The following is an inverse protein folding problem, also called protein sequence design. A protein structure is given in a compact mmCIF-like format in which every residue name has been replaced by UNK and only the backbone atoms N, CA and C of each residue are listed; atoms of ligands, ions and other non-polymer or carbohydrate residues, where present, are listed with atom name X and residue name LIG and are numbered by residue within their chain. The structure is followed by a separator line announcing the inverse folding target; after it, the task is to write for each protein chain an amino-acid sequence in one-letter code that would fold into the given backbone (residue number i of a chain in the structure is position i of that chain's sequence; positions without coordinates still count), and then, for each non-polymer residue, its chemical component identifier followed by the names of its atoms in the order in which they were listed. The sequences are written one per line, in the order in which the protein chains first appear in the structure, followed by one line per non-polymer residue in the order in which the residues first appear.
data_IF_818182896781
#
_entry.id   IF_818182896781
#
_cell.length_a   1.000
_cell.length_b   1.000
_cell.length_c   1.000
_cell.angle_alpha   90.00
_cell.angle_beta   90.00
_cell.angle_gamma   90.00
#
_symmetry.space_group_name_H-M   'P 1'
#
loop_
_entity.id
_entity.type
_entity.pdbx_description
1 polymer ?
#
# COMPACT_ATOMS: atom_id res chain seq x y z
N UNK A 1 -7.65 -7.82 7.57
CA UNK A 1 -8.02 -7.31 6.10
C UNK A 1 -9.09 -8.23 5.66
N UNK A 2 -8.87 -8.20 4.28
CA UNK A 2 -9.57 -9.24 3.27
C UNK A 2 -8.11 -8.59 2.12
N UNK A 3 -8.24 -9.94 1.15
CA UNK A 3 -7.67 -9.48 0.42
C UNK A 3 -7.84 -10.32 -0.85
N UNK A 4 -7.71 -10.19 -1.91
CA UNK A 4 -7.93 -11.04 -3.40
C UNK A 4 -6.57 -11.48 -4.30
N UNK A 5 -6.19 -12.59 -4.05
CA UNK A 5 -4.45 -13.05 -4.41
C UNK A 5 -4.51 -14.26 -5.03
N UNK A 6 -3.41 -14.83 -6.17
CA UNK A 6 -3.06 -15.63 -7.04
C UNK A 6 -2.19 -16.52 -6.16
N UNK A 7 -2.77 -17.64 -5.53
CA UNK A 7 -2.46 -18.41 -4.87
C UNK A 7 -1.72 -19.93 -5.59
N UNK A 8 -0.59 -20.38 -5.95
CA UNK A 8 -0.10 -21.72 -6.66
C UNK A 8 -1.14 -21.52 -8.13
N UNK A 9 -1.34 -20.37 -8.78
CA UNK A 9 -1.95 -20.68 -10.16
C UNK A 9 -3.71 -20.36 -9.96
N UNK A 10 -4.17 -20.71 -8.48
CA UNK A 10 -5.49 -20.28 -8.31
C UNK A 10 -6.39 -18.92 -7.85
N UNK A 11 -7.05 -18.26 -8.29
CA UNK A 11 -7.72 -17.00 -7.71
C UNK A 11 -8.07 -17.34 -6.31
N UNK A 12 -7.75 -17.06 -5.22
CA UNK A 12 -8.62 -17.33 -4.16
C UNK A 12 -9.12 -15.56 -3.43
N UNK A 13 -10.17 -15.29 -3.72
CA UNK A 13 -10.98 -14.46 -3.28
C UNK A 13 -11.79 -13.98 -1.77
N UNK A 14 -11.51 -13.22 -1.28
CA UNK A 14 -12.30 -12.54 0.04
C UNK A 14 -10.63 -13.60 1.07
N UNK A 15 -9.60 -13.37 0.85
CA UNK A 15 -8.79 -13.98 2.17
C UNK A 15 -8.79 -13.42 2.96
N UNK A 16 -9.37 -13.66 4.42
CA UNK A 16 -8.90 -12.78 5.68
C UNK A 16 -7.80 -13.12 5.95
N UNK A 17 -6.88 -11.77 6.10
CA UNK A 17 -5.94 -12.00 6.88
C UNK A 17 -5.46 -10.69 8.32
N UNK A 18 -4.95 -11.22 9.54
CA UNK A 18 -4.38 -10.20 10.86
C UNK A 18 -2.97 -10.72 10.78
N UNK A 19 -2.41 -9.16 10.94
CA UNK A 19 -0.97 -9.62 11.42
C UNK A 19 -0.79 -8.83 12.79
N UNK A 20 -0.69 -9.84 13.62
CA UNK A 20 -0.69 -9.49 15.35
C UNK A 20 0.50 -10.26 15.75
N UNK A 21 0.91 -9.37 17.52
CA UNK A 21 2.64 -10.08 17.93
C UNK A 21 3.72 -10.16 16.34
N UNK A 22 3.82 -9.86 15.05
CA UNK A 22 4.81 -9.91 14.21
C UNK A 22 4.09 -10.85 13.33
N UNK A 23 3.16 -11.92 13.80
CA UNK A 23 2.87 -13.13 13.29
C UNK A 23 1.84 -12.49 12.04
N UNK A 24 1.64 -13.09 10.79
CA UNK A 24 0.93 -12.99 9.59
C UNK A 24 -0.03 -14.60 10.18
N UNK A 25 -1.18 -14.28 10.07
CA UNK A 25 -2.53 -15.09 10.69
C UNK A 25 -3.55 -14.87 9.24
N UNK A 26 -3.29 -15.81 8.24
CA UNK A 26 -4.44 -15.79 7.13
C UNK A 26 -5.28 -17.23 6.65
N UNK A 27 -6.65 -17.37 6.52
CA UNK A 27 -6.97 -18.70 5.90
C UNK A 27 -7.10 -18.66 4.27
N UNK A 28 -6.53 -19.70 3.42
CA UNK A 28 -6.73 -20.15 2.11
C UNK A 28 -7.98 -20.38 1.87
N UNK A 29 -8.98 -20.79 2.40
CA UNK A 29 -10.32 -20.90 2.32
C UNK A 29 -11.19 -19.68 2.79
N UNK A 30 -12.18 -19.05 2.20
CA UNK A 30 -12.90 -18.20 1.89
C UNK A 30 -13.69 -18.71 3.53
N UNK A 31 -13.87 -17.98 4.63
CA UNK A 31 -14.63 -18.06 6.12
C UNK A 31 -13.99 -19.31 6.39
N UNK A 32 -12.94 -19.95 6.09
CA UNK A 32 -11.94 -20.61 7.19
C UNK A 32 -11.31 -19.97 8.27
N UNK A 33 -10.82 -20.76 8.92
CA UNK A 33 -10.03 -20.46 10.65
C UNK A 33 -8.70 -20.52 9.89
N UNK A 34 -8.29 -19.03 10.43
CA UNK A 34 -6.98 -18.08 10.33
C UNK A 34 -5.91 -19.52 11.37
N UNK A 35 -4.80 -19.85 9.99
CA UNK A 35 -3.90 -20.00 10.53
C UNK A 35 -2.73 -19.48 10.53
N UNK A 36 -1.28 -19.83 11.47
CA UNK A 36 -0.56 -18.85 11.19
C UNK A 36 0.43 -19.25 10.03
N UNK A 37 1.06 -18.07 9.52
CA UNK A 37 2.03 -18.56 8.48
C UNK A 37 3.37 -18.18 8.85
N UNK A 38 3.80 -17.86 10.12
CA UNK A 38 5.07 -17.09 10.88
C UNK A 38 5.01 -15.80 10.75
N UNK A 39 6.55 -15.25 10.60
CA UNK A 39 6.49 -13.79 10.57
C UNK A 39 6.30 -12.86 9.42
N UNK A 40 5.49 -11.90 9.77
CA UNK A 40 4.97 -11.35 8.67
C UNK A 40 5.88 -10.58 8.14
N UNK A 41 7.23 -10.06 8.39
CA UNK A 41 8.33 -9.55 7.60
C UNK A 41 8.67 -10.72 6.62
N UNK A 42 8.71 -12.25 6.31
CA UNK A 42 9.19 -12.78 5.73
C UNK A 42 8.17 -12.88 4.43
N UNK A 43 7.29 -12.24 4.36
CA UNK A 43 6.01 -12.13 3.56
C UNK A 43 6.00 -10.37 3.01
N UNK A 44 5.77 -9.50 3.53
CA UNK A 44 6.01 -8.19 3.39
C UNK A 44 5.75 -7.67 5.26
N UNK A 45 6.43 -6.77 5.28
CA UNK A 45 6.17 -5.91 6.75
C UNK A 45 5.13 -4.92 6.40
N UNK A 46 4.00 -5.25 7.13
CA UNK A 46 2.98 -3.84 6.94
C UNK A 46 3.31 -3.19 7.64
N UNK A 47 3.70 -2.72 8.68
CA UNK A 47 4.26 -1.64 9.14
C UNK A 47 5.26 -0.34 8.31
N UNK A 48 5.85 -1.21 7.49
CA UNK A 48 6.64 -0.29 6.78
C UNK A 48 5.30 0.76 5.61
N UNK A 49 4.46 0.45 5.38
CA UNK A 49 4.02 1.59 4.94
C UNK A 49 3.72 2.82 5.29
N UNK A 50 3.52 2.86 6.99
CA UNK A 50 3.65 3.76 7.52
C UNK A 50 4.33 4.46 8.16
N UNK A 51 6.05 4.00 8.08
CA UNK A 51 7.08 3.88 8.20
C UNK A 51 7.34 5.31 7.65
N UNK A 52 7.86 6.44 8.63
CA UNK A 52 8.11 7.51 8.15
C UNK A 52 9.45 7.80 7.16
N UNK A 53 10.23 6.69 7.58
CA UNK A 53 11.90 6.58 7.19
C UNK A 53 11.58 5.72 5.69
N UNK A 54 11.15 4.99 5.25
CA UNK A 54 10.60 3.78 4.32
C UNK A 54 9.83 3.68 3.49
N UNK A 55 8.65 4.47 3.89
CA UNK A 55 7.04 4.32 3.72
C UNK A 55 6.66 5.39 2.96
N UNK A 56 5.69 5.89 2.99
CA UNK A 56 5.08 6.41 1.64
C UNK A 56 5.14 8.03 2.16
N UNK A 57 5.68 8.57 3.28
CA UNK A 57 6.11 10.00 3.48
C UNK A 57 7.52 9.74 2.74
N UNK A 58 8.23 8.43 2.86
CA UNK A 58 9.32 8.66 1.92
C UNK A 58 9.36 8.67 0.45
N UNK A 59 8.47 7.79 0.08
CA UNK A 59 7.92 8.25 -1.22
C UNK A 59 7.82 9.34 -1.95
N UNK A 60 6.63 10.02 -0.97
CA UNK A 60 6.29 11.35 -0.96
C UNK A 60 7.57 11.94 -1.27
N UNK A 61 8.49 12.42 -0.81
CA UNK A 61 9.86 13.03 -0.18
C UNK A 61 10.52 12.99 -1.85
N UNK A 62 10.24 11.92 -2.38
CA UNK A 62 11.63 11.40 -3.45
C UNK A 62 10.67 11.42 -4.77
N UNK A 63 9.48 12.05 -4.58
CA UNK A 63 8.83 12.75 -6.14
C UNK A 63 9.81 13.96 -6.94
N UNK A 64 10.29 13.57 -7.60
CA UNK A 64 11.10 14.26 -8.75
C UNK A 64 10.22 14.87 -10.06
N UNK A 65 10.34 16.16 -10.19
CA UNK A 65 9.52 17.17 -11.35
C UNK A 65 7.86 16.79 -11.31
N UNK A 66 7.46 17.18 -9.60
CA UNK A 66 6.32 17.28 -9.73
C UNK A 66 5.51 18.19 -10.21
N UNK A 67 4.06 17.64 -11.03
CA UNK A 67 3.74 18.53 -11.93
C UNK A 67 2.14 17.85 -11.82
N UNK A 68 1.08 19.34 -10.89
CA UNK A 68 -0.04 19.20 -10.33
C UNK A 68 -0.73 19.03 -11.68
N UNK A 69 -1.43 17.81 -12.26
CA UNK A 69 -2.14 18.19 -13.95
C UNK A 69 -3.56 17.89 -13.86
N UNK A 70 -4.39 17.24 -12.43
CA UNK A 70 -5.47 17.82 -12.45
C UNK A 70 -6.25 17.69 -11.26
N UNK A 71 -7.77 17.93 -10.86
CA UNK A 71 -8.35 17.41 -9.71
C UNK A 71 -9.59 16.51 -10.43
N UNK A 72 -9.12 15.36 -8.84
CA UNK A 72 -9.87 14.06 -9.21
C UNK A 72 -10.90 13.97 -7.60
N UNK A 73 -11.78 13.52 -7.63
CA UNK A 73 -12.36 12.63 -6.38
C UNK A 73 -11.90 11.11 -6.22
N UNK A 74 -11.46 10.85 -5.11
CA UNK A 74 -10.88 9.76 -4.47
C UNK A 74 -11.73 9.45 -2.91
N UNK A 75 -12.67 8.77 -3.06
CA UNK A 75 -13.20 8.08 -2.10
C UNK A 75 -14.03 9.48 -1.11
N UNK A 76 -14.44 10.05 -1.81
CA UNK A 76 -15.32 11.39 -1.96
C UNK A 76 -14.91 12.50 -1.12
N UNK A 77 -13.50 12.37 -1.52
CA UNK A 77 -12.56 13.67 -0.92
C UNK A 77 -12.16 14.42 -2.03
N UNK A 78 -12.39 15.53 -2.52
CA UNK A 78 -11.87 16.22 -3.46
C UNK A 78 -10.49 16.77 -3.47
N UNK A 79 -9.50 15.95 -4.14
CA UNK A 79 -7.67 15.96 -4.67
C UNK A 79 -7.04 16.35 -5.34
N UNK A 80 -6.28 16.80 -5.31
CA UNK A 80 -5.18 17.42 -6.30
C UNK A 80 -4.31 16.11 -7.20
N UNK A 81 -4.62 15.84 -8.28
CA UNK A 81 -3.78 15.27 -9.01
C UNK A 81 -2.11 15.63 -9.27
N UNK A 82 -1.08 14.71 -8.43
CA UNK A 82 0.32 15.02 -8.86
C UNK A 82 0.78 14.02 -9.03
N UNK A 83 1.54 14.44 -10.71
CA UNK A 83 2.63 13.16 -11.30
C UNK A 83 3.59 13.75 -11.28
N UNK A 84 4.46 12.67 -11.53
CA UNK A 84 6.38 12.56 -11.27
C UNK A 84 6.58 11.70 -11.31
N UNK A 85 8.22 10.88 -11.14
CA UNK A 85 8.99 10.40 -11.21
C UNK A 85 9.54 10.04 -9.81
N UNK A 86 9.52 8.74 -9.25
CA UNK A 86 9.54 8.53 -7.54
C UNK A 86 11.56 7.82 -7.77
N UNK A 87 12.19 7.82 -7.32
CA UNK A 87 13.54 7.33 -6.76
C UNK A 87 13.43 5.83 -6.94
N UNK A 88 14.55 5.46 -7.25
CA UNK A 88 13.82 3.60 -7.57
C UNK A 88 14.38 2.85 -6.06
N UNK A 89 15.16 4.08 -5.40
CA UNK A 89 15.50 3.68 -4.10
C UNK A 89 14.29 3.57 -2.88
N UNK A 90 13.40 4.98 -3.10
CA UNK A 90 12.36 4.84 -2.49
C UNK A 90 11.65 3.86 -2.45
N UNK A 91 10.94 3.42 -3.99
CA UNK A 91 10.06 2.72 -4.73
C UNK A 91 10.67 1.12 -3.79
N UNK A 92 11.59 1.32 -4.18
CA UNK A 92 12.45 -0.78 -3.77
C UNK A 92 12.44 -0.93 -1.76
N UNK A 93 12.65 0.64 -1.04
CA UNK A 93 12.21 0.50 0.60
C UNK A 93 10.64 -0.03 0.57
N UNK A 94 10.00 0.75 0.06
CA UNK A 94 8.07 0.31 0.24
C UNK A 94 7.81 -1.02 -0.12
N UNK A 95 8.40 -1.23 -1.58
CA UNK A 95 7.57 -2.48 -2.54
C UNK A 95 9.09 -3.19 -3.00
N UNK A 96 9.60 -3.88 -2.52
CA UNK A 96 11.16 -4.72 -2.93
C UNK A 96 10.91 -5.30 -4.07
N UNK A 97 9.36 -5.81 -4.11
CA UNK A 97 9.23 -6.56 -5.08
C UNK A 97 9.34 -5.98 -6.64
N UNK A 98 9.23 -4.82 -7.02
CA UNK A 98 9.15 -4.07 -7.67
C UNK A 98 10.40 -4.22 -8.26
N UNK A 99 11.42 -4.44 -7.54
CA UNK A 99 13.22 -4.08 -8.18
C UNK A 99 13.47 -3.14 -9.29
N UNK A 100 12.49 -2.01 -8.53
CA UNK A 100 12.89 -0.91 -9.54
C UNK A 100 14.46 -0.69 -10.29
N UNK A 101 15.07 -0.34 -11.23
CA UNK A 101 16.19 -0.23 -11.45
C UNK A 101 16.93 1.15 -11.77
N UNK A 102 15.66 1.85 -12.18
CA UNK A 102 15.83 3.62 -12.58
C UNK A 102 14.19 4.12 -11.99
N UNK A 103 13.80 5.55 -11.87
CA UNK A 103 12.81 6.69 -11.63
C UNK A 103 11.84 5.49 -11.85
N UNK A 104 10.53 5.80 -11.30
CA UNK A 104 9.08 5.09 -11.08
C UNK A 104 8.39 6.33 -11.67
N UNK A 105 7.74 6.29 -12.72
CA UNK A 105 6.71 7.18 -12.72
C UNK A 105 5.83 7.18 -11.61
N UNK A 106 4.97 7.92 -10.98
CA UNK A 106 4.33 7.87 -10.10
C UNK A 106 3.18 9.00 -9.72
N UNK A 107 1.94 8.63 -9.07
CA UNK A 107 0.93 9.59 -9.52
C UNK A 107 0.59 9.72 -8.08
N UNK A 108 0.41 11.32 -7.23
CA UNK A 108 -0.21 10.94 -5.58
C UNK A 108 -1.25 12.04 -6.35
N UNK A 109 -2.99 11.56 -5.11
CA UNK A 109 -3.58 12.48 -4.77
C UNK A 109 -3.84 13.05 -3.80
N UNK A 110 -3.63 14.36 -3.59
CA UNK A 110 -4.14 14.56 -2.21
C UNK A 110 -4.90 15.78 -2.10
N UNK A 111 -5.87 15.55 -0.53
CA UNK A 111 -6.57 16.40 -0.61
C UNK A 111 -6.11 18.00 -0.85
N UNK A 112 -7.28 18.68 -1.28
CA UNK A 112 -7.30 20.29 -1.68
C UNK A 112 -7.04 20.87 -0.27
N UNK A 113 -8.07 20.17 0.54
CA UNK A 113 -8.40 21.34 1.79
C UNK A 113 -7.76 20.38 3.25
N UNK A 114 -8.51 21.09 4.23
CA UNK A 114 -7.31 20.38 5.45
C UNK A 114 -5.85 20.14 5.77
N UNK A 115 -5.96 19.12 6.23
CA UNK A 115 -4.64 18.55 6.64
C UNK A 115 -3.83 18.15 5.53
N UNK A 116 -4.01 17.89 4.21
CA UNK A 116 -3.49 18.08 2.88
C UNK A 116 -2.72 16.52 3.09
N UNK A 117 -3.88 15.46 3.61
CA UNK A 117 -4.04 13.87 3.45
C UNK A 117 -3.11 13.56 2.22
N UNK A 118 -2.62 12.33 1.97
CA UNK A 118 -2.78 11.89 0.63
C UNK A 118 -4.04 10.67 0.88
N UNK A 119 -4.55 10.48 -0.45
CA UNK A 119 -5.75 9.87 -0.18
C UNK A 119 -5.10 8.91 -1.57
N UNK A 120 -4.55 8.78 -2.50
CA UNK A 120 -3.85 7.50 -3.03
C UNK A 120 -2.65 7.48 -3.75
N UNK A 121 -1.84 6.99 -3.96
CA UNK A 121 -0.29 6.64 -4.74
C UNK A 121 -0.80 5.79 -5.82
N UNK A 122 -0.40 6.04 -6.80
CA UNK A 122 -0.01 5.12 -7.80
C UNK A 122 1.41 4.78 -8.54
N UNK A 123 2.17 3.50 -8.09
CA UNK A 123 3.63 3.79 -9.11
C UNK A 123 3.47 2.96 -10.18
N UNK A 124 4.04 2.79 -11.56
CA UNK A 124 4.06 2.49 -12.59
C UNK A 124 5.19 1.74 -12.86
N UNK A 125 5.60 0.76 -12.16
CA UNK A 125 7.19 0.28 -12.89
C UNK A 125 7.52 -0.55 -14.17
N UNK A 126 6.28 -0.67 -14.70
CA UNK A 126 6.70 -1.01 -16.13
C UNK A 126 5.35 -0.76 -16.98
N UNK A 127 5.48 -0.45 -18.59
CA UNK A 127 3.85 -0.34 -19.08
C UNK A 127 3.04 -1.34 -18.93
N UNK A 128 1.71 -0.64 -18.89
CA UNK A 128 0.90 -1.49 -18.07
C UNK A 128 0.27 -2.12 -17.05
N UNK A 129 1.63 -2.08 -16.32
CA UNK A 129 1.28 -2.60 -14.50
C UNK A 129 1.93 -1.44 -13.49
N UNK A 130 0.87 -1.63 -12.60
CA UNK A 130 0.36 -0.58 -11.64
C UNK A 130 0.29 -1.13 -10.20
N UNK A 131 0.92 -0.63 -9.20
CA UNK A 131 0.84 -0.56 -8.06
C UNK A 131 0.14 0.49 -7.52
N UNK A 132 -1.24 0.46 -7.06
CA UNK A 132 -2.18 1.61 -6.43
C UNK A 132 -2.49 1.27 -5.33
N UNK A 133 -2.39 2.27 -4.01
CA UNK A 133 -2.82 2.56 -2.42
C UNK A 133 -3.62 3.57 -2.75
N UNK A 134 -4.94 3.14 -2.01
CA UNK A 134 -5.96 4.34 -1.87
C UNK A 134 -5.99 4.20 -0.08
N UNK A 135 -5.81 5.59 0.53
CA UNK A 135 -6.10 5.59 1.76
C UNK A 135 -7.37 6.50 2.15
N UNK A 136 -7.64 5.79 3.03
CA UNK A 136 -8.81 6.61 4.16
C UNK A 136 -8.70 6.43 5.54
N UNK A 137 -9.41 7.17 6.43
CA UNK A 137 -9.60 7.04 7.59
C UNK A 137 -8.59 7.42 8.31
N UNK A 138 -7.34 8.05 8.17
CA UNK A 138 -6.12 8.52 8.57
C UNK A 138 -6.73 8.89 9.73
N UNK A 139 -5.49 8.35 11.22
CA UNK A 139 -5.94 8.49 12.65
C UNK A 139 -6.66 7.75 13.26
N UNK A 140 -7.98 6.59 12.56
CA UNK A 140 -9.28 6.26 13.20
C UNK A 140 -7.91 4.47 13.97
N UNK A 141 -8.38 4.81 15.39
CA UNK A 141 -7.99 3.82 16.09
C UNK A 141 -8.57 2.46 15.53
N UNK A 142 -7.41 1.11 15.29
CA UNK A 142 -7.31 -0.16 14.75
C UNK A 142 -7.71 -0.73 16.20
N UNK A 143 -8.64 -1.66 16.35
CA UNK A 143 -8.49 -2.64 16.93
C UNK A 143 -8.22 -4.13 16.44
N UNK A 144 -6.93 -4.50 16.60
CA UNK A 144 -6.38 -5.96 16.37
C UNK A 144 -6.54 -6.93 17.06
N UNK A 145 -7.03 -7.80 16.93
CA UNK A 145 -7.54 -9.36 18.34
C UNK A 145 -6.45 -10.40 17.19
N UNK A 146 -6.13 -10.90 18.32
CA UNK A 146 -5.17 -12.42 17.80
C UNK A 146 -5.80 -13.57 17.74
N UNK A 147 -5.88 -14.14 16.47
CA UNK A 147 -6.69 -15.07 16.25
C UNK A 147 -6.46 -16.55 17.34
N UNK A 148 -7.74 -16.81 17.76
CA UNK A 148 -7.51 -17.77 18.67
C UNK A 148 -6.59 -19.56 17.65
N UNK A 149 -5.92 -19.70 18.55
CA UNK A 149 -4.86 -21.18 18.45
C UNK A 149 -5.55 -22.23 18.33
#
# INVERSE_FOLDING_TARGET
GIANIIFLGQRLNDVEFVVSGGDLYATITAGGALSNFGPASDVYDVAAILNPDVGLANVLSNFSKPNSDGRETVEGAQTVRITGEVSADAVNKIAPQIAATGPVPGTAWITEEGDHELMQVRLEPSPGNSVTMTLSKWGEPVTVDKPAA
#
